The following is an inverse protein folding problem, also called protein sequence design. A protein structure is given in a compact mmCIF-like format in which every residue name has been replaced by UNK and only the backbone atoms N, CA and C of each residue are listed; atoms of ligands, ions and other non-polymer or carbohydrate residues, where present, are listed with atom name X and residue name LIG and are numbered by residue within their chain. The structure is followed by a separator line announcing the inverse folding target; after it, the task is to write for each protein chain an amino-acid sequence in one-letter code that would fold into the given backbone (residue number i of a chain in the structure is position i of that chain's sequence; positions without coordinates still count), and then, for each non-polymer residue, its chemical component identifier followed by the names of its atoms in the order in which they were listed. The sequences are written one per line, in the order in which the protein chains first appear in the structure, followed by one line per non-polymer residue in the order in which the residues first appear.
data_IF_980541863216
#
_entry.id   IF_980541863216
#
_cell.length_a   1.000
_cell.length_b   1.000
_cell.length_c   1.000
_cell.angle_alpha   90.00
_cell.angle_beta   90.00
_cell.angle_gamma   90.00
#
_symmetry.space_group_name_H-M   'P 1'
#
loop_
_entity.id
_entity.type
_entity.pdbx_description
1 polymer ?
#
# COMPACT_ATOMS: atom_id res chain seq x y z
N UNK A 1 -50.20 31.46 9.89
CA UNK A 1 -49.91 30.98 8.34
C UNK A 1 -48.71 29.97 8.55
N UNK A 2 -48.54 28.78 8.28
CA UNK A 2 -47.23 27.97 8.14
C UNK A 2 -46.66 28.07 7.08
N UNK A 3 -45.59 28.26 6.50
CA UNK A 3 -44.95 27.87 5.42
C UNK A 3 -44.31 26.67 5.67
N UNK A 4 -43.92 25.57 4.75
CA UNK A 4 -43.24 24.28 4.68
C UNK A 4 -42.93 24.27 3.28
N UNK A 5 -40.77 24.49 3.50
CA UNK A 5 -40.08 24.13 2.49
C UNK A 5 -39.59 23.00 2.74
N UNK A 6 -40.02 22.57 1.67
CA UNK A 6 -38.80 20.62 1.40
C UNK A 6 -38.12 20.77 0.74
N UNK A 7 -36.52 20.75 0.82
CA UNK A 7 -35.56 21.31 0.48
C UNK A 7 -35.00 19.37 -0.03
N UNK A 8 -35.01 18.67 -0.96
CA UNK A 8 -34.46 17.37 -1.41
C UNK A 8 -32.89 17.70 -1.79
N UNK A 9 -32.48 18.91 -2.58
CA UNK A 9 -31.58 19.07 -3.20
C UNK A 9 -30.36 17.49 -2.99
N UNK A 10 -30.89 16.11 -4.01
CA UNK A 10 -30.21 15.10 -3.98
C UNK A 10 -30.17 14.53 -2.35
N UNK A 11 -30.48 14.85 -1.58
CA UNK A 11 -30.54 13.77 -0.47
C UNK A 11 -31.64 12.75 -0.40
N UNK A 12 -32.16 12.61 -1.47
CA UNK A 12 -33.32 11.50 -1.72
C UNK A 12 -32.50 10.68 -2.66
N UNK A 13 -31.78 11.01 -3.36
CA UNK A 13 -30.73 10.20 -4.43
C UNK A 13 -29.81 9.34 -3.53
N UNK A 14 -29.07 10.07 -2.86
CA UNK A 14 -27.88 9.77 -1.76
C UNK A 14 -28.53 8.85 -0.32
N UNK A 15 -29.89 9.25 -0.60
CA UNK A 15 -30.33 8.08 0.55
C UNK A 15 -30.92 6.49 -0.03
N UNK A 16 -31.48 6.69 -1.20
CA UNK A 16 -31.55 5.10 -1.70
C UNK A 16 -29.84 4.88 -2.65
N UNK A 17 -29.54 5.58 -2.98
CA UNK A 17 -27.79 4.13 -3.17
C UNK A 17 -27.72 3.53 -2.30
N UNK A 18 -27.33 2.14 -2.63
CA UNK A 18 -27.46 1.07 -1.87
C UNK A 18 -25.58 1.05 -1.30
N UNK A 19 -24.76 2.04 -2.27
CA UNK A 19 -23.29 2.34 -1.27
C UNK A 19 -23.13 3.35 -0.50
N UNK A 20 -23.46 4.64 -0.99
CA UNK A 20 -23.78 6.13 -0.75
C UNK A 20 -24.35 6.31 0.18
N UNK A 21 -25.79 5.25 1.12
CA UNK A 21 -26.76 5.77 1.44
C UNK A 21 -25.82 5.28 3.59
N UNK A 22 -25.16 5.15 3.35
CA UNK A 22 -23.73 5.31 4.66
C UNK A 22 -23.58 6.24 4.89
N UNK A 23 -23.21 7.26 4.24
CA UNK A 23 -23.13 8.59 4.17
C UNK A 23 -23.83 9.55 5.02
N UNK A 24 -25.39 9.07 5.05
CA UNK A 24 -26.30 9.49 5.80
C UNK A 24 -26.13 9.42 7.63
N UNK A 25 -25.41 8.38 7.83
CA UNK A 25 -24.90 8.18 9.09
C UNK A 25 -24.17 9.62 9.93
N UNK A 26 -23.36 10.35 8.65
CA UNK A 26 -22.82 11.52 9.21
C UNK A 26 -23.64 12.51 9.89
N UNK A 27 -22.74 12.76 11.24
CA UNK A 27 -23.10 13.47 12.23
C UNK A 27 -22.53 14.71 11.97
N UNK A 28 -21.42 15.23 11.26
CA UNK A 28 -20.86 16.13 10.85
C UNK A 28 -19.67 16.97 11.70
N UNK A 29 -19.45 16.06 12.64
CA UNK A 29 -18.78 16.59 13.97
C UNK A 29 -17.35 17.09 13.61
N UNK A 30 -17.03 16.81 12.45
CA UNK A 30 -15.47 17.08 11.80
C UNK A 30 -14.07 16.07 12.40
N UNK A 31 -14.93 14.67 13.20
CA UNK A 31 -13.49 14.45 13.53
C UNK A 31 -12.68 13.82 12.76
N UNK A 32 -13.23 13.04 11.09
CA UNK A 32 -12.64 12.87 10.19
C UNK A 32 -12.03 13.46 9.93
N UNK A 33 -12.02 14.93 9.49
CA UNK A 33 -11.37 16.00 8.97
C UNK A 33 -10.13 16.50 10.30
N UNK A 34 -10.58 16.15 11.00
CA UNK A 34 -9.42 16.91 12.80
C UNK A 34 -8.08 15.58 12.60
N UNK A 35 -8.49 14.26 12.26
CA UNK A 35 -7.48 13.59 11.95
C UNK A 35 -6.88 13.24 10.44
N UNK A 36 -7.49 14.14 9.38
CA UNK A 36 -6.81 13.96 7.88
C UNK A 36 -5.54 14.28 7.88
N UNK A 37 -4.49 14.03 7.27
CA UNK A 37 -3.02 14.22 7.03
C UNK A 37 -3.65 15.55 6.18
N UNK A 38 -4.41 15.46 4.86
CA UNK A 38 -4.54 16.23 3.75
C UNK A 38 -5.34 17.39 4.38
N UNK A 39 -6.22 17.30 4.83
CA UNK A 39 -7.23 18.22 5.53
C UNK A 39 -5.84 18.96 6.45
N UNK A 40 -5.31 18.87 7.71
CA UNK A 40 -4.68 19.28 8.48
C UNK A 40 -3.69 20.31 7.81
N UNK A 41 -3.27 19.81 6.50
CA UNK A 41 -2.15 20.80 5.92
C UNK A 41 -3.07 21.89 4.63
N UNK A 42 -3.71 21.33 4.34
CA UNK A 42 -4.61 22.17 3.08
C UNK A 42 -5.71 23.03 3.70
N UNK A 43 -6.04 22.64 4.93
CA UNK A 43 -7.77 23.12 5.13
C UNK A 43 -8.53 22.69 4.30
N UNK A 44 -10.23 23.74 4.83
CA UNK A 44 -11.13 23.84 3.86
C UNK A 44 -11.21 23.92 2.40
N UNK A 45 -10.77 25.04 2.29
CA UNK A 45 -11.24 25.80 0.98
C UNK A 45 -11.00 25.22 -0.26
N UNK A 46 -9.65 24.51 -0.24
CA UNK A 46 -8.83 23.33 -0.82
C UNK A 46 -10.30 22.80 -2.04
N UNK A 47 -10.96 22.47 -0.94
CA UNK A 47 -11.92 21.36 -1.43
C UNK A 47 -13.23 22.12 -2.30
N UNK A 48 -13.07 23.33 -2.42
CA UNK A 48 -14.07 24.21 -3.04
C UNK A 48 -15.32 24.29 -2.67
N UNK A 49 -16.30 23.62 -2.16
CA UNK A 49 -17.45 23.28 -1.23
C UNK A 49 -17.51 23.33 0.46
N UNK A 50 -18.81 23.60 0.84
CA UNK A 50 -18.91 23.72 1.67
C UNK A 50 -18.63 22.60 3.08
N UNK A 51 -18.97 21.33 2.50
CA UNK A 51 -18.78 19.88 2.79
C UNK A 51 -17.21 19.76 2.23
N UNK A 52 -16.43 19.75 3.29
CA UNK A 52 -14.61 19.23 3.12
C UNK A 52 -13.98 17.75 3.63
N UNK A 53 -12.61 17.80 2.78
CA UNK A 53 -12.63 15.80 3.15
C UNK A 53 -13.43 15.22 2.51
N UNK A 54 -12.82 13.85 2.75
CA UNK A 54 -13.17 12.59 2.43
C UNK A 54 -14.90 12.47 2.39
N UNK A 55 -15.50 12.76 3.64
CA UNK A 55 -16.90 12.81 3.70
C UNK A 55 -17.36 13.91 2.71
N UNK A 56 -17.04 15.34 2.61
CA UNK A 56 -17.37 15.83 1.81
C UNK A 56 -17.15 16.00 0.23
N UNK A 57 -16.26 15.14 -0.21
CA UNK A 57 -16.10 14.55 -1.78
C UNK A 57 -17.47 13.57 -2.05
N UNK A 58 -18.05 12.74 -0.76
CA UNK A 58 -19.10 11.95 -0.87
C UNK A 58 -20.40 12.89 -1.57
N UNK A 59 -20.56 13.90 -0.88
CA UNK A 59 -21.31 14.90 -0.50
C UNK A 59 -22.00 15.91 -1.54
N UNK A 60 -20.93 16.05 -2.24
CA UNK A 60 -20.25 17.26 -3.13
C UNK A 60 -21.13 16.53 -4.53
N UNK A 61 -21.04 14.95 -4.92
CA UNK A 61 -21.28 14.35 -5.90
C UNK A 61 -22.88 14.40 -5.59
N UNK A 62 -23.93 14.60 -4.61
CA UNK A 62 -24.90 14.29 -4.82
C UNK A 62 -25.45 15.50 -4.45
N UNK A 63 -24.72 16.48 -3.92
CA UNK A 63 -25.94 18.04 -3.34
C UNK A 63 -25.41 18.80 -4.63
N UNK A 64 -23.97 18.56 -5.37
CA UNK A 64 -23.83 19.64 -6.67
C UNK A 64 -24.12 18.35 -7.98
N UNK A 65 -22.69 18.44 -8.22
CA UNK A 65 -22.21 17.09 -9.37
C UNK A 65 -21.32 16.03 -8.96
N UNK A 66 -21.43 15.42 -9.57
CA UNK A 66 -20.18 14.43 -9.61
C UNK A 66 -18.61 14.74 -10.45
N UNK A 67 -18.81 15.74 -11.64
CA UNK A 67 -17.75 16.56 -11.83
C UNK A 67 -17.16 17.56 -11.11
N UNK A 68 -18.21 18.06 -10.14
CA UNK A 68 -17.35 19.12 -8.92
C UNK A 68 -16.95 18.09 -7.59
N UNK A 69 -17.36 17.16 -7.57
CA UNK A 69 -16.87 15.75 -6.66
C UNK A 69 -15.12 15.77 -6.95
N UNK A 70 -15.11 15.29 -8.25
CA UNK A 70 -13.14 14.98 -9.18
C UNK A 70 -12.33 15.55 -8.03
N UNK A 71 -12.13 16.77 -8.16
CA UNK A 71 -10.72 17.20 -7.65
C UNK A 71 -10.91 17.02 -6.18
N UNK A 72 -11.78 16.80 -4.87
CA UNK A 72 -11.98 16.86 -3.86
C UNK A 72 -11.90 15.42 -3.26
N UNK A 73 -12.43 14.58 -4.20
CA UNK A 73 -12.22 13.03 -3.89
C UNK A 73 -10.55 12.39 -4.42
N UNK A 74 -10.28 13.21 -5.14
CA UNK A 74 -8.89 13.11 -5.99
C UNK A 74 -7.75 13.36 -4.48
N UNK A 75 -8.01 14.23 -3.37
CA UNK A 75 -7.18 14.72 -2.12
C UNK A 75 -7.27 13.66 -1.20
N UNK A 76 -7.85 12.55 -1.59
CA UNK A 76 -8.08 11.07 -0.18
C UNK A 76 -7.00 10.18 -0.85
N UNK A 77 -5.82 10.20 0.37
CA UNK A 77 -4.95 9.51 0.51
C UNK A 77 -5.20 7.76 0.77
N UNK A 78 -6.66 7.15 0.71
CA UNK A 78 -7.35 5.98 1.36
C UNK A 78 -6.47 5.38 2.23
N UNK A 79 -5.91 6.42 3.64
CA UNK A 79 -5.14 5.91 4.58
C UNK A 79 -6.19 5.31 5.93
N UNK A 80 -7.13 5.40 5.61
CA UNK A 80 -8.57 4.90 6.73
C UNK A 80 -8.53 5.35 7.75
N UNK A 81 -7.80 6.57 8.92
CA UNK A 81 -7.31 7.22 9.92
C UNK A 81 -8.91 7.50 9.88
N UNK A 82 -10.02 8.29 9.11
CA UNK A 82 -11.24 8.85 9.34
C UNK A 82 -12.27 7.93 9.42
N UNK A 83 -11.71 6.56 9.68
CA UNK A 83 -12.91 5.27 9.65
C UNK A 83 -12.68 4.84 11.32
N UNK A 84 -11.29 5.08 11.72
CA UNK A 84 -10.75 4.61 13.00
C UNK A 84 -11.81 5.85 14.17
N UNK A 85 -11.98 6.71 13.76
CA UNK A 85 -12.15 8.13 14.51
C UNK A 85 -13.84 8.48 14.25
N UNK A 86 -14.25 7.86 13.33
CA UNK A 86 -15.87 8.36 12.77
C UNK A 86 -16.69 7.26 14.26
N UNK A 87 -17.34 8.39 14.88
CA UNK A 87 -18.79 7.83 15.79
C UNK A 87 -19.59 7.26 15.06
N UNK A 88 -20.17 7.50 13.29
CA UNK A 88 -21.24 7.34 12.57
C UNK A 88 -20.41 5.88 11.92
N UNK A 89 -19.33 5.47 12.52
CA UNK A 89 -18.99 3.82 11.41
C UNK A 89 -18.86 4.24 9.99
N UNK A 90 -18.43 5.47 9.83
CA UNK A 90 -18.71 5.52 7.94
C UNK A 90 -17.20 5.02 7.52
N UNK A 91 -17.27 4.28 6.55
CA UNK A 91 -16.08 3.47 5.69
C UNK A 91 -15.58 4.75 4.67
N UNK A 92 -15.52 5.98 4.57
CA UNK A 92 -15.27 6.98 3.79
C UNK A 92 -14.26 6.61 2.63
N UNK A 93 -13.12 5.83 2.96
CA UNK A 93 -12.68 5.69 1.80
C UNK A 93 -12.97 4.67 1.13
N UNK A 94 -13.91 3.99 1.42
CA UNK A 94 -14.59 3.06 0.40
C UNK A 94 -15.49 3.61 -0.24
N UNK A 95 -16.06 4.73 0.19
CA UNK A 95 -17.08 5.66 -0.16
C UNK A 95 -16.29 6.30 -1.69
N UNK A 96 -15.42 6.65 -0.84
CA UNK A 96 -13.91 7.34 -1.95
C UNK A 96 -13.96 6.72 -3.39
N UNK A 97 -13.57 5.13 -2.62
CA UNK A 97 -13.25 4.47 -3.63
C UNK A 97 -14.09 3.99 -5.17
N UNK A 98 -15.34 4.30 -4.52
CA UNK A 98 -16.89 3.26 -5.24
C UNK A 98 -16.89 4.83 -6.23
N UNK A 99 -16.86 6.30 -5.22
CA UNK A 99 -16.93 7.32 -6.16
C UNK A 99 -15.95 7.82 -7.47
N UNK A 100 -14.71 7.51 -7.00
CA UNK A 100 -13.82 6.93 -8.15
C UNK A 100 -13.74 6.41 -9.44
N UNK A 101 -14.87 4.78 -9.17
CA UNK A 101 -15.16 4.39 -10.11
C UNK A 101 -16.00 4.61 -11.16
N UNK A 102 -16.84 5.13 -10.18
CA UNK A 102 -18.49 5.64 -10.81
C UNK A 102 -17.76 6.99 -12.27
N UNK A 103 -16.47 8.16 -11.84
CA UNK A 103 -16.13 8.92 -11.91
C UNK A 103 -15.40 8.56 -13.31
N UNK A 104 -14.80 7.59 -13.24
CA UNK A 104 -14.31 7.07 -13.99
C UNK A 104 -14.95 6.38 -15.31
N UNK A 105 -15.91 5.48 -14.83
CA UNK A 105 -16.70 5.42 -15.53
C UNK A 105 -18.14 6.38 -16.81
N UNK A 106 -17.76 7.25 -15.86
CA UNK A 106 -18.46 8.91 -17.22
C UNK A 106 -17.39 9.28 -17.81
N UNK A 107 -16.44 9.42 -17.60
CA UNK A 107 -15.70 10.65 -18.22
C UNK A 107 -13.99 10.04 -18.46
N UNK A 108 -13.90 8.65 -18.35
CA UNK A 108 -12.45 7.80 -18.75
C UNK A 108 -11.33 8.66 -18.04
N UNK A 109 -10.26 7.49 -17.60
CA UNK A 109 -9.00 8.27 -17.12
C UNK A 109 -8.19 9.19 -18.34
N UNK A 110 -7.39 10.00 -17.79
CA UNK A 110 -6.47 10.69 -18.74
C UNK A 110 -5.91 9.80 -19.81
N UNK A 111 -5.85 9.64 -21.10
CA UNK A 111 -5.38 9.13 -21.87
C UNK A 111 -3.79 8.59 -21.39
N UNK A 112 -2.75 9.35 -20.98
CA UNK A 112 -1.31 8.49 -20.56
C UNK A 112 -1.95 7.49 -19.42
N UNK A 113 -2.73 7.49 -18.61
CA UNK A 113 -3.33 6.86 -17.29
C UNK A 113 -3.64 5.32 -17.63
N UNK A 114 -4.61 5.79 -18.24
CA UNK A 114 -5.65 4.78 -19.25
C UNK A 114 -4.50 4.18 -20.23
N UNK A 115 -3.25 4.18 -21.20
CA UNK A 115 -2.88 3.33 -21.94
C UNK A 115 -1.93 2.69 -21.10
N UNK A 116 -1.08 3.57 -19.99
CA UNK A 116 -0.24 2.59 -18.96
C UNK A 116 -1.05 1.56 -18.53
N UNK A 117 -2.50 1.55 -17.52
CA UNK A 117 -2.94 0.53 -17.03
C UNK A 117 -3.46 -0.68 -18.35
N UNK A 118 -4.06 -0.21 -19.50
CA UNK A 118 -4.74 -0.64 -19.90
C UNK A 118 -3.93 -1.55 -21.24
N UNK A 119 -3.12 -0.83 -21.29
CA UNK A 119 -2.50 -1.11 -22.51
C UNK A 119 -0.62 -1.82 -21.86
N UNK A 120 -0.40 -1.72 -21.06
CA UNK A 120 0.62 -2.06 -20.25
C UNK A 120 0.53 -2.81 -19.26
N UNK A 121 0.15 -2.43 -18.23
CA UNK A 121 -0.15 -2.98 -16.41
C UNK A 121 -0.63 -4.14 -16.83
N UNK A 122 -1.94 -4.35 -17.38
CA UNK A 122 -2.79 -5.53 -17.25
C UNK A 122 -2.38 -6.57 -18.90
N UNK A 123 -1.07 -6.30 -19.33
CA UNK A 123 -0.87 -7.52 -19.95
C UNK A 123 0.72 -7.42 -19.49
N UNK A 124 1.07 -8.68 -19.02
CA UNK A 124 2.35 -9.27 -17.84
C UNK A 124 3.52 -8.87 -18.73
N UNK A 125 3.49 -9.59 -20.36
CA UNK A 125 4.94 -9.41 -20.66
C UNK A 125 4.59 -8.14 -20.98
N UNK A 126 4.39 -6.98 -21.41
CA UNK A 126 4.45 -5.93 -21.93
C UNK A 126 4.92 -4.93 -20.58
N UNK A 127 4.31 -5.68 -19.48
CA UNK A 127 4.58 -4.63 -18.11
C UNK A 127 5.85 -4.99 -17.73
N UNK A 128 6.31 -5.94 -17.92
CA UNK A 128 7.52 -6.89 -17.49
C UNK A 128 9.01 -6.25 -18.77
N UNK A 129 8.51 -6.41 -19.78
CA UNK A 129 9.69 -6.05 -20.24
C UNK A 129 9.98 -4.24 -20.73
N UNK A 130 8.69 -3.61 -20.46
CA UNK A 130 8.70 -2.32 -20.26
C UNK A 130 9.48 -1.79 -18.63
N UNK A 131 9.49 -2.31 -17.67
CA UNK A 131 10.49 -2.18 -16.67
C UNK A 131 11.85 -2.76 -17.21
N UNK A 132 12.02 -4.22 -17.12
CA UNK A 132 13.60 -4.37 -17.90
C UNK A 132 14.00 -3.26 -18.73
N UNK A 133 13.81 -3.13 -19.79
CA UNK A 133 14.50 -2.05 -20.58
C UNK A 133 14.47 -0.54 -20.16
N UNK A 134 13.63 0.33 -18.79
CA UNK A 134 13.46 1.29 -18.43
C UNK A 134 14.74 1.01 -17.16
N UNK A 135 15.09 -0.33 -16.61
CA UNK A 135 15.96 -0.51 -15.76
C UNK A 135 17.81 -0.57 -16.49
N UNK A 136 17.83 -0.65 -17.40
CA UNK A 136 19.09 -1.09 -18.51
C UNK A 136 19.34 -0.11 -18.86
N UNK A 137 18.00 1.34 -18.94
CA UNK A 137 18.60 2.55 -19.76
C UNK A 137 18.61 3.78 -18.35
N UNK A 138 18.26 3.17 -17.53
CA UNK A 138 18.14 4.57 -16.10
C UNK A 138 19.79 4.68 -15.67
N UNK A 139 20.89 4.03 -16.77
CA UNK A 139 22.19 4.50 -15.74
C UNK A 139 22.57 6.04 -15.44
N UNK A 140 22.34 6.95 -17.06
CA UNK A 140 22.54 8.03 -16.81
C UNK A 140 21.96 9.00 -15.73
N UNK A 141 20.62 8.20 -15.28
CA UNK A 141 19.89 9.28 -13.97
C UNK A 141 20.65 8.56 -12.29
N UNK A 142 20.71 7.43 -12.78
CA UNK A 142 21.24 6.79 -11.21
C UNK A 142 22.89 7.22 -11.30
N UNK A 143 23.82 7.55 -12.15
CA UNK A 143 24.98 8.01 -11.84
C UNK A 143 26.00 6.56 -10.98
N UNK A 144 25.68 5.74 -11.35
CA UNK A 144 25.75 4.95 -10.23
C UNK A 144 25.66 4.76 -8.97
N UNK A 145 24.37 4.85 -8.32
CA UNK A 145 23.84 4.56 -7.36
C UNK A 145 22.67 4.15 -7.16
N UNK A 146 21.85 3.19 -6.06
CA UNK A 146 20.60 2.97 -6.15
C UNK A 146 19.72 3.90 -6.24
N UNK A 147 19.83 5.42 -6.27
CA UNK A 147 19.26 6.45 -6.38
C UNK A 147 18.69 7.04 -7.57
N UNK A 148 17.79 7.39 -8.03
CA UNK A 148 17.80 8.76 -9.22
C UNK A 148 17.35 9.60 -8.34
N UNK A 149 18.13 10.66 -8.06
CA UNK A 149 18.22 12.15 -7.28
C UNK A 149 17.66 12.87 -8.02
N UNK A 150 17.95 13.41 -9.34
CA UNK A 150 17.30 14.42 -10.34
C UNK A 150 16.50 13.59 -11.99
N UNK A 151 15.71 14.04 -11.95
CA UNK A 151 15.05 13.90 -13.05
C UNK A 151 15.19 15.32 -14.18
N UNK A 152 14.93 15.12 -15.68
CA UNK A 152 14.68 16.21 -16.53
C UNK A 152 13.21 16.77 -16.48
N UNK A 153 13.47 17.95 -16.72
CA UNK A 153 12.41 18.82 -17.07
C UNK A 153 11.13 18.38 -16.67
N UNK A 154 10.18 17.86 -17.11
CA UNK A 154 9.03 17.90 -16.14
C UNK A 154 8.40 17.02 -15.35
N UNK A 155 9.68 16.20 -15.02
CA UNK A 155 9.74 15.02 -14.16
C UNK A 155 10.19 15.53 -12.70
N UNK A 156 11.04 16.52 -12.70
CA UNK A 156 11.60 16.97 -12.09
C UNK A 156 11.12 17.18 -10.45
N UNK A 157 9.80 17.70 -10.51
CA UNK A 157 9.28 17.54 -8.90
C UNK A 157 9.11 15.96 -8.21
N UNK A 158 9.01 15.22 -8.82
CA UNK A 158 9.12 13.28 -8.45
C UNK A 158 10.11 13.49 -8.05
N UNK A 159 11.48 13.74 -7.93
CA UNK A 159 12.61 13.70 -7.51
C UNK A 159 13.23 14.89 -6.49
N UNK A 160 12.47 15.91 -6.56
CA UNK A 160 12.52 17.37 -5.79
C UNK A 160 12.78 17.00 -4.36
N UNK A 161 12.08 16.55 -3.52
CA UNK A 161 11.46 16.29 -1.85
C UNK A 161 12.20 14.89 -1.81
N UNK A 162 12.12 13.73 -2.56
CA UNK A 162 12.53 12.31 -2.49
C UNK A 162 13.63 11.80 -3.53
N UNK A 163 14.70 11.35 -2.95
CA UNK A 163 15.40 10.57 -4.04
C UNK A 163 14.15 9.26 -4.93
N UNK A 164 13.90 9.08 -5.57
CA UNK A 164 13.40 7.87 -6.05
C UNK A 164 14.26 6.37 -6.43
N UNK A 165 13.96 4.94 -5.89
CA UNK A 165 14.88 4.23 -6.04
C UNK A 165 15.29 3.65 -7.45
N UNK A 166 16.18 3.23 -7.77
CA UNK A 166 16.43 2.40 -9.10
C UNK A 166 15.89 1.04 -9.06
N UNK A 167 15.36 0.95 -10.82
CA UNK A 167 14.74 -0.15 -10.80
C UNK A 167 16.11 -1.33 -10.76
N UNK A 168 15.16 -2.63 -9.85
CA UNK A 168 16.47 -3.49 -9.92
C UNK A 168 17.36 -3.91 -11.53
N UNK A 169 18.15 -4.16 -11.72
CA UNK A 169 18.65 -4.69 -13.40
C UNK A 169 18.36 -6.39 -12.97
N UNK A 170 18.33 -6.91 -11.87
CA UNK A 170 17.30 -8.46 -12.06
C UNK A 170 16.67 -8.41 -11.47
N UNK A 171 15.80 -9.01 -11.55
CA UNK A 171 14.11 -8.69 -11.17
C UNK A 171 13.95 -9.85 -10.02
N UNK A 172 13.35 -10.05 -9.06
CA UNK A 172 13.44 -10.89 -7.82
C UNK A 172 13.30 -12.07 -8.72
N UNK A 173 12.19 -12.21 -9.25
CA UNK A 173 11.99 -13.44 -10.18
C UNK A 173 12.93 -14.62 -11.33
N UNK A 174 14.08 -13.32 -11.60
CA UNK A 174 15.35 -13.63 -11.96
C UNK A 174 16.21 -14.37 -11.00
N UNK A 175 15.81 -13.99 -9.76
CA UNK A 175 16.95 -14.45 -9.40
C UNK A 175 16.55 -15.64 -7.83
N UNK A 176 15.19 -15.57 -8.12
CA UNK A 176 14.53 -16.73 -7.41
C UNK A 176 14.71 -18.23 -7.98
N UNK A 177 15.15 -18.23 -9.20
CA UNK A 177 15.51 -20.12 -9.72
C UNK A 177 17.39 -20.11 -9.24
N UNK A 178 17.41 -19.21 -8.76
CA UNK A 178 19.02 -18.98 -8.50
C UNK A 178 19.73 -19.34 -6.89
N UNK A 179 18.26 -19.06 -5.88
CA UNK A 179 18.08 -19.09 -4.81
C UNK A 179 18.04 -20.51 -4.27
N UNK A 180 19.44 -21.14 -3.63
CA UNK A 180 19.67 -22.22 -2.82
C UNK A 180 18.44 -22.49 -1.85
N UNK A 181 17.24 -23.02 -1.90
CA UNK A 181 16.83 -23.43 -1.01
C UNK A 181 16.95 -24.47 -0.28
N UNK A 182 17.85 -24.53 0.65
CA UNK A 182 19.09 -25.47 1.50
C UNK A 182 17.68 -26.13 2.90
N UNK A 183 16.51 -26.71 2.56
CA UNK A 183 15.38 -27.51 3.28
C UNK A 183 15.82 -28.64 2.86
N UNK A 184 16.47 -29.75 3.66
CA UNK A 184 16.45 -30.61 3.48
C UNK A 184 15.29 -31.87 3.29
N UNK A 185 14.43 -31.59 4.51
CA UNK A 185 12.71 -31.81 4.60
C UNK A 185 12.19 -30.82 5.04
N UNK A 186 11.33 -30.44 3.88
CA UNK A 186 10.71 -29.16 4.06
C UNK A 186 9.26 -29.59 5.39
N UNK A 187 9.25 -28.51 5.92
CA UNK A 187 7.72 -28.72 6.44
C UNK A 187 6.39 -28.68 6.31
N UNK A 188 6.49 -27.98 5.25
CA UNK A 188 5.77 -27.84 3.68
C UNK A 188 5.68 -26.74 3.17
N UNK A 189 5.54 -26.36 1.89
CA UNK A 189 5.40 -25.17 1.25
C UNK A 189 4.56 -24.14 1.45
N UNK A 190 5.25 -22.76 1.36
CA UNK A 190 4.65 -21.56 1.48
C UNK A 190 4.24 -20.66 -0.18
N UNK A 191 3.44 -20.24 -0.51
CA UNK A 191 3.54 -19.60 -1.85
C UNK A 191 3.90 -18.30 -1.64
N UNK A 192 4.61 -17.26 -2.00
CA UNK A 192 4.78 -15.95 -2.39
C UNK A 192 4.71 -15.43 -3.56
N UNK A 193 3.79 -14.33 -3.07
CA UNK A 193 3.52 -13.26 -4.01
C UNK A 193 4.03 -11.99 -3.98
N UNK A 194 5.34 -11.29 -4.64
CA UNK A 194 6.05 -10.70 -4.34
C UNK A 194 5.19 -8.95 -4.92
N UNK A 195 4.55 -8.94 -5.75
CA UNK A 195 4.30 -8.48 -6.43
C UNK A 195 5.38 -6.87 -7.13
N UNK A 196 4.60 -6.03 -8.01
CA UNK A 196 5.75 -5.08 -8.86
C UNK A 196 6.61 -4.75 -7.99
N UNK A 197 6.63 -3.62 -6.71
CA UNK A 197 7.41 -3.54 -5.80
C UNK A 197 9.03 -4.15 -5.83
N UNK A 198 8.01 -5.14 -4.95
CA UNK A 198 9.21 -6.11 -4.64
C UNK A 198 10.25 -7.00 -5.54
N UNK A 199 9.26 -7.33 -6.68
CA UNK A 199 10.18 -7.84 -7.86
C UNK A 199 10.51 -7.16 -8.61
N UNK A 200 10.60 -5.88 -9.12
CA UNK A 200 11.14 -4.95 -9.78
C UNK A 200 11.63 -3.62 -9.42
N UNK A 201 11.83 -3.83 -7.71
CA UNK A 201 12.52 -2.31 -7.89
C UNK A 201 13.10 -3.10 -5.88
N UNK A 202 12.21 -4.16 -5.24
CA UNK A 202 13.01 -4.26 -3.82
C UNK A 202 13.54 -6.06 -4.31
N UNK A 203 14.29 -6.45 -4.89
CA UNK A 203 14.50 -7.98 -5.03
C UNK A 203 14.74 -8.40 -3.32
N UNK A 204 15.69 -7.47 -2.87
CA UNK A 204 16.58 -8.29 -1.49
C UNK A 204 15.00 -8.07 -0.56
N UNK A 205 13.96 -7.90 -0.49
CA UNK A 205 13.15 -7.57 0.15
C UNK A 205 12.51 -9.59 -0.26
N UNK A 206 12.64 -9.88 -1.28
CA UNK A 206 12.09 -11.26 -1.66
C UNK A 206 13.22 -12.04 -1.20
N UNK A 207 14.40 -12.31 -1.64
CA UNK A 207 15.55 -13.01 -1.14
C UNK A 207 15.22 -13.12 0.82
N UNK A 208 15.18 -12.04 1.07
CA UNK A 208 14.70 -11.95 2.55
C UNK A 208 13.84 -13.33 3.34
N UNK A 209 12.58 -12.76 2.31
CA UNK A 209 11.47 -13.85 2.80
C UNK A 209 11.63 -15.40 2.45
N UNK A 210 12.12 -15.78 1.45
CA UNK A 210 12.62 -17.13 0.88
C UNK A 210 13.94 -17.35 2.07
N UNK A 211 14.54 -16.39 2.29
CA UNK A 211 16.07 -17.18 3.25
C UNK A 211 14.96 -17.02 4.49
N UNK A 212 14.05 -16.43 5.07
CA UNK A 212 13.55 -16.45 6.68
C UNK A 212 12.44 -17.91 6.52
N UNK A 213 11.72 -18.09 5.51
CA UNK A 213 10.83 -19.57 5.18
C UNK A 213 11.66 -20.46 5.33
N UNK A 214 12.60 -20.43 4.54
CA UNK A 214 13.83 -21.54 4.72
C UNK A 214 14.88 -22.21 5.79
N UNK A 215 14.86 -20.82 6.70
CA UNK A 215 15.25 -21.21 8.29
C UNK A 215 14.87 -21.51 9.14
N UNK A 216 13.21 -21.36 8.79
CA UNK A 216 11.62 -21.66 9.43
C UNK A 216 11.42 -23.29 9.32
N UNK A 217 12.08 -23.74 7.94
CA UNK A 217 12.00 -25.21 7.80
C UNK A 217 11.10 -25.20 6.59
N UNK A 218 10.35 -24.04 5.84
CA UNK A 218 9.80 -24.35 4.72
C UNK A 218 10.48 -23.92 3.61
N UNK A 219 9.42 -24.70 2.26
CA UNK A 219 9.88 -24.21 0.98
C UNK A 219 9.81 -23.18 0.65
N UNK A 220 10.27 -22.37 -0.02
CA UNK A 220 8.97 -21.24 -1.13
C UNK A 220 8.76 -21.45 -2.46
N UNK A 221 7.70 -21.65 -2.46
CA UNK A 221 6.91 -20.95 -4.57
C UNK A 221 7.05 -20.25 -4.64
N UNK A 222 6.97 -20.06 -6.10
CA UNK A 222 7.06 -18.66 -6.75
C UNK A 222 6.45 -18.39 -7.76
N UNK A 223 4.83 -18.81 -7.68
CA UNK A 223 4.68 -19.08 -9.56
C UNK A 223 4.98 -17.51 -10.20
N UNK A 224 5.43 -17.87 -11.55
CA UNK A 224 5.65 -16.82 -12.83
C UNK A 224 4.49 -16.37 -13.34
N UNK A 225 3.80 -16.60 -13.15
CA UNK A 225 2.65 -16.53 -13.70
C UNK A 225 2.26 -15.21 -12.72
N UNK A 226 2.13 -14.58 -11.92
CA UNK A 226 1.92 -13.68 -11.07
C UNK A 226 2.31 -12.45 -12.00
N UNK A 227 1.55 -11.37 -11.25
CA UNK A 227 1.70 -10.01 -11.79
C UNK A 227 1.10 -8.68 -10.95
N UNK A 228 1.09 -7.58 -10.87
CA UNK A 228 1.06 -6.83 -10.04
C UNK A 228 -0.65 -6.89 -9.67
N UNK A 229 -0.52 -6.51 -8.10
CA UNK A 229 -1.58 -6.95 -7.59
C UNK A 229 -3.00 -6.19 -8.02
N UNK A 230 -2.81 -5.06 -8.52
CA UNK A 230 -4.14 -4.27 -9.64
C UNK A 230 -4.12 -3.26 -8.85
N UNK A 231 -3.67 -2.76 -7.27
CA UNK A 231 -3.54 -2.00 -6.74
C UNK A 231 -4.09 -0.54 -7.20
N UNK A 232 -2.68 -0.07 -8.22
CA UNK A 232 -2.43 1.42 -9.08
C UNK A 232 -3.94 1.76 -9.64
N UNK A 233 -4.46 0.53 -10.64
CA UNK A 233 -5.46 0.81 -11.37
C UNK A 233 -7.00 0.84 -10.53
N UNK A 234 -7.14 0.24 -9.45
CA UNK A 234 -7.94 0.14 -8.84
C UNK A 234 -8.58 1.55 -8.07
N UNK A 235 -7.74 1.58 -7.21
CA UNK A 235 -7.31 3.06 -6.06
C UNK A 235 -7.50 4.11 -7.65
N UNK A 236 -7.14 4.63 -8.32
CA UNK A 236 -7.34 5.26 -9.76
C UNK A 236 -9.05 5.05 -10.59
N UNK A 237 -9.46 4.52 -10.04
CA UNK A 237 -11.15 4.00 -10.66
C UNK A 237 -10.97 3.08 -11.65
N UNK A 238 -9.37 2.31 -12.40
CA UNK A 238 -10.11 1.71 -13.04
C UNK A 238 -10.27 0.43 -12.68
N UNK A 239 -11.02 -0.32 -12.35
CA UNK A 239 -11.81 -1.30 -11.78
C UNK A 239 -11.48 -3.03 -12.81
N UNK A 240 -11.67 -2.43 -14.16
CA UNK A 240 -11.55 -3.52 -14.78
C UNK A 240 -10.36 -3.87 -15.27
N UNK A 241 -9.36 -3.06 -15.36
CA UNK A 241 -8.11 -3.35 -15.24
C UNK A 241 -7.58 -4.26 -13.90
N UNK A 242 -8.28 -3.47 -12.93
CA UNK A 242 -7.93 -4.67 -11.19
C UNK A 242 -8.10 -5.84 -11.82
N UNK A 243 -9.67 -6.26 -11.88
CA UNK A 243 -10.12 -7.43 -12.44
C UNK A 243 -8.90 -8.52 -13.12
N UNK A 244 -9.36 -7.93 -14.26
CA UNK A 244 -7.96 -8.30 -14.90
C UNK A 244 -6.68 -9.04 -14.75
N UNK A 245 -6.19 -7.82 -13.66
CA UNK A 245 -5.05 -8.11 -12.84
C UNK A 245 -5.36 -9.36 -11.87
N UNK A 246 -6.05 -9.01 -11.30
CA UNK A 246 -6.91 -10.29 -10.12
C UNK A 246 -7.14 -11.75 -10.62
N UNK A 247 -7.67 -11.62 -11.90
CA UNK A 247 -8.14 -13.09 -12.44
C UNK A 247 -6.39 -13.86 -13.00
N UNK A 248 -5.22 -12.77 -13.17
CA UNK A 248 -4.13 -13.42 -14.27
C UNK A 248 -3.63 -13.90 -12.55
N UNK A 249 -3.46 -12.90 -11.59
CA UNK A 249 -2.98 -13.46 -10.28
C UNK A 249 -4.33 -14.33 -9.77
N UNK A 250 -5.04 -14.55 -9.28
CA UNK A 250 -5.64 -15.90 -8.75
C UNK A 250 -5.81 -17.21 -9.75
N UNK A 251 -5.31 -17.22 -11.25
CA UNK A 251 -5.01 -18.38 -11.84
C UNK A 251 -3.82 -18.85 -11.57
N UNK A 252 -2.48 -18.29 -11.05
CA UNK A 252 -1.34 -17.96 -10.70
C UNK A 252 -1.43 -18.91 -9.90
N UNK A 253 -2.27 -18.32 -8.46
CA UNK A 253 -2.16 -18.97 -7.72
C UNK A 253 -3.18 -20.31 -6.95
N UNK A 254 -4.04 -20.66 -8.31
CA UNK A 254 -5.13 -21.24 -7.77
C UNK A 254 -4.88 -22.74 -7.51
N UNK A 255 -3.81 -22.89 -8.51
CA UNK A 255 -3.53 -24.23 -8.69
C UNK A 255 -2.75 -24.56 -7.61
N UNK A 256 -2.00 -24.23 -6.87
CA UNK A 256 -0.61 -24.01 -5.78
C UNK A 256 -1.70 -25.00 -4.58
N UNK A 257 -1.20 -26.09 -4.43
CA UNK A 257 -1.55 -26.77 -2.80
C UNK A 257 -0.70 -26.19 -1.87
N UNK A 258 -0.73 -25.24 -1.53
CA UNK A 258 -0.24 -24.15 -0.55
C UNK A 258 -1.34 -23.76 1.14
N UNK A 259 -0.58 -23.99 1.99
CA UNK A 259 -1.27 -23.51 3.31
C UNK A 259 -1.55 -21.90 2.97
N UNK A 260 -0.40 -21.36 2.96
CA UNK A 260 -0.41 -19.67 3.08
C UNK A 260 0.02 -19.55 1.70
N UNK A 261 -0.54 -18.03 1.52
CA UNK A 261 0.17 -17.62 0.10
C UNK A 261 0.71 -15.83 0.96
N UNK A 262 1.94 -15.94 1.27
CA UNK A 262 2.59 -14.33 2.08
C UNK A 262 2.62 -13.63 0.81
N UNK A 263 2.90 -12.44 1.55
CA UNK A 263 2.98 -11.40 0.38
C UNK A 263 3.95 -9.93 1.87
N UNK A 264 4.60 -9.79 1.35
CA UNK A 264 6.01 -8.39 2.47
C UNK A 264 5.31 -7.41 1.31
N UNK A 265 3.82 -6.79 1.49
CA UNK A 265 3.56 -5.95 1.35
C UNK A 265 1.96 -5.85 1.81
N UNK A 266 1.79 -5.11 2.46
CA UNK A 266 0.24 -4.92 3.39
C UNK A 266 -0.86 -4.24 2.07
N UNK A 267 -0.87 -3.56 1.05
CA UNK A 267 -1.38 -3.19 -0.19
C UNK A 267 -1.26 -5.23 -0.76
N UNK A 268 -0.66 -5.25 -1.19
CA UNK A 268 -1.06 -6.76 -1.54
C UNK A 268 -1.35 -8.03 -1.16
N UNK A 269 -1.52 -7.67 0.15
CA UNK A 269 -1.99 -8.64 0.84
C UNK A 269 -3.66 -8.39 1.30
N UNK A 270 -3.99 -7.18 1.25
CA UNK A 270 -5.14 -6.70 1.05
C UNK A 270 -6.03 -7.22 -0.07
N UNK A 271 -5.38 -6.82 -1.16
CA UNK A 271 -5.62 -7.29 -2.42
C UNK A 271 -6.31 -8.59 -2.47
N UNK A 272 -5.06 -9.46 -2.37
CA UNK A 272 -5.04 -10.72 -2.32
C UNK A 272 -6.32 -11.43 -0.87
N UNK A 273 -6.31 -10.61 0.07
CA UNK A 273 -7.27 -11.36 1.40
C UNK A 273 -8.86 -10.87 1.01
N UNK A 274 -9.17 -9.49 0.05
CA UNK A 274 -10.43 -8.67 0.65
C UNK A 274 -10.87 -8.36 -0.80
N UNK A 275 -9.81 -7.51 -1.45
CA UNK A 275 -10.27 -6.93 -2.83
C UNK A 275 -10.11 -7.80 -3.87
N UNK A 276 -10.09 -8.63 -4.32
CA UNK A 276 -9.97 -9.96 -5.14
C UNK A 276 -11.42 -10.10 -4.90
N UNK A 277 -12.21 -10.62 -4.18
CA UNK A 277 -13.90 -11.03 -4.04
C UNK A 277 -14.25 -10.02 -3.76
N UNK A 278 -14.19 -9.00 -3.18
CA UNK A 278 -15.24 -8.06 -3.77
C UNK A 278 -15.01 -7.33 -4.99
N UNK A 279 -14.34 -7.65 -5.78
CA UNK A 279 -14.09 -6.88 -7.45
C UNK A 279 -15.19 -8.19 -8.10
N UNK A 280 -15.95 -9.34 -7.55
CA UNK A 280 -16.40 -10.27 -8.82
C UNK A 280 -18.06 -10.41 -8.06
N UNK A 281 -18.95 -9.57 -8.05
CA UNK A 281 -19.97 -9.84 -6.77
C UNK A 281 -20.73 -10.36 -7.92
N UNK A 282 -20.67 -9.98 -9.30
CA UNK A 282 -21.57 -10.62 -9.98
C UNK A 282 -21.31 -11.84 -11.02
N UNK A 283 -20.05 -12.37 -10.68
CA UNK A 283 -18.67 -13.14 -11.15
C UNK A 283 -19.28 -14.91 -10.46
N UNK A 284 -19.99 -15.32 -9.82
CA UNK A 284 -19.89 -16.15 -9.00
C UNK A 284 -18.44 -17.25 -9.16
N UNK A 285 -17.95 -17.76 -10.42
CA UNK A 285 -17.05 -18.71 -10.70
C UNK A 285 -15.87 -18.07 -10.10
N UNK A 286 -15.35 -16.39 -10.67
CA UNK A 286 -14.14 -15.78 -10.55
C UNK A 286 -13.79 -15.21 -8.76
N UNK A 287 -15.91 -15.22 -8.10
CA UNK A 287 -15.64 -14.94 -6.66
C UNK A 287 -15.45 -16.21 -5.79
N UNK A 288 -15.65 -17.50 -6.49
CA UNK A 288 -15.04 -18.51 -5.45
C UNK A 288 -13.50 -18.98 -5.13
N UNK A 289 -13.12 -18.82 -6.54
CA UNK A 289 -11.83 -18.65 -6.94
C UNK A 289 -11.13 -17.66 -6.16
N UNK A 290 -11.29 -15.95 -5.55
CA UNK A 290 -10.76 -15.02 -4.95
C UNK A 290 -10.79 -15.94 -3.68
N UNK A 291 -11.63 -15.92 -3.22
CA UNK A 291 -12.14 -16.59 -1.74
C UNK A 291 -11.15 -17.81 -1.55
N UNK A 292 -11.02 -18.35 -2.66
CA UNK A 292 -9.88 -19.91 -1.75
C UNK A 292 -8.49 -18.90 -1.84
N UNK A 293 -8.27 -18.19 -2.72
CA UNK A 293 -7.17 -17.39 -2.56
C UNK A 293 -7.03 -16.44 -0.88
N UNK A 294 -7.60 -15.89 -0.62
CA UNK A 294 -7.85 -14.49 0.62
C UNK A 294 -8.12 -15.83 1.18
N UNK A 295 -8.51 -16.78 1.76
CA UNK A 295 -8.27 -17.74 2.76
C UNK A 295 -6.73 -18.36 3.03
N UNK A 296 -6.07 -18.39 1.72
CA UNK A 296 -4.60 -18.70 1.83
C UNK A 296 -3.80 -17.30 1.95
N UNK A 297 -4.18 -16.20 2.33
CA UNK A 297 -3.32 -14.99 1.61
C UNK A 297 -2.84 -14.39 3.14
N UNK A 298 -1.72 -14.17 3.57
CA UNK A 298 -1.41 -13.85 4.69
C UNK A 298 -0.43 -12.71 4.72
N UNK A 299 -0.29 -11.92 5.28
CA UNK A 299 0.72 -10.74 5.34
C UNK A 299 2.50 -11.32 6.00
N UNK A 300 3.30 -10.56 5.65
CA UNK A 300 4.68 -11.99 5.79
C UNK A 300 4.94 -11.19 7.53
N UNK A 301 4.60 -10.10 8.10
CA UNK A 301 4.83 -10.21 9.28
C UNK A 301 3.85 -11.16 10.35
N UNK A 302 2.67 -10.98 10.07
CA UNK A 302 1.68 -12.21 10.43
C UNK A 302 2.08 -13.44 10.35
N UNK A 303 2.60 -14.07 9.16
CA UNK A 303 2.81 -15.41 9.68
C UNK A 303 4.31 -15.47 10.16
N UNK A 304 5.45 -14.67 9.89
CA UNK A 304 6.33 -14.54 11.04
C UNK A 304 6.03 -14.77 12.33
N UNK A 305 4.93 -13.60 12.98
CA UNK A 305 4.31 -14.16 14.41
C UNK A 305 3.87 -15.60 14.71
N UNK A 306 3.33 -16.35 13.61
CA UNK A 306 2.99 -16.90 13.68
C UNK A 306 4.14 -18.63 13.75
N UNK A 307 4.75 -18.57 12.95
CA UNK A 307 5.72 -19.44 12.61
C UNK A 307 7.28 -19.28 13.66
N UNK A 308 6.54 -18.73 15.17
CA UNK A 308 7.52 -18.23 16.23
C UNK A 308 7.71 -19.62 16.60
N UNK A 309 9.21 -19.86 17.02
CA UNK A 309 9.59 -21.38 17.91
C UNK A 309 9.08 -20.88 19.45
N UNK A 310 8.07 -21.72 19.93
CA UNK A 310 7.09 -21.49 21.16
C UNK A 310 8.21 -22.01 22.54
N UNK A 311 9.88 -21.39 22.43
CA UNK A 311 10.45 -21.48 23.26
C UNK A 311 11.01 -19.77 23.68
N UNK A 312 10.08 -19.26 24.48
CA UNK A 312 10.99 -18.12 24.91
C UNK A 312 12.01 -18.65 25.62
N UNK A 313 12.94 -18.18 24.70
CA UNK A 313 14.68 -17.81 25.33
C UNK A 313 14.26 -17.65 26.70
N UNK A 314 14.50 -17.27 27.82
CA UNK A 314 14.78 -16.60 29.03
C UNK A 314 16.28 -16.02 28.81
N UNK A 315 17.08 -16.12 28.29
CA UNK A 315 18.35 -15.40 28.48
C UNK A 315 17.97 -13.94 27.76
N UNK A 316 19.00 -12.73 28.28
CA UNK A 316 18.92 -11.86 27.47
C UNK A 316 19.86 -12.10 26.42
N UNK A 317 19.14 -11.58 25.31
CA UNK A 317 19.90 -11.40 24.07
C UNK A 317 21.02 -10.45 24.40
N UNK A 318 22.01 -10.30 23.63
CA UNK A 318 22.91 -9.12 23.91
C UNK A 318 22.01 -8.27 23.05
N UNK A 319 21.71 -6.99 23.50
CA UNK A 319 20.74 -5.97 22.96
C UNK A 319 21.88 -5.63 21.64
N UNK A 320 20.86 -5.71 20.34
CA UNK A 320 21.33 -5.76 19.30
C UNK A 320 21.47 -4.59 18.61
N UNK A 321 20.94 -3.38 18.93
CA UNK A 321 20.63 -1.80 18.81
C UNK A 321 19.46 -1.22 18.48
N UNK A 322 19.18 -0.45 18.70
CA UNK A 322 18.12 0.40 18.90
C UNK A 322 16.91 0.57 17.14
N UNK A 323 16.05 0.17 17.31
CA UNK A 323 15.32 0.57 15.88
C UNK A 323 13.90 1.34 16.50
N UNK A 324 13.21 2.19 15.12
CA UNK A 324 11.87 2.78 15.41
C UNK A 324 11.29 2.23 14.42
N UNK A 325 10.02 1.81 14.27
CA UNK A 325 8.99 1.23 13.26
C UNK A 325 7.88 2.24 13.07
N UNK A 326 7.84 2.69 11.85
CA UNK A 326 6.56 3.17 10.59
C UNK A 326 5.34 1.94 10.97
N UNK A 327 4.73 2.37 11.48
CA UNK A 327 2.99 1.61 11.21
C UNK A 327 2.53 1.80 9.69
N UNK A 328 2.42 1.10 8.74
CA UNK A 328 2.17 1.14 7.61
C UNK A 328 0.41 1.47 7.97
N UNK A 329 -0.18 2.77 6.78
CA UNK A 329 -1.29 2.34 7.39
C UNK A 329 -2.42 1.11 6.81
N UNK A 330 -2.49 0.39 5.67
CA UNK A 330 -2.90 -0.72 5.12
C UNK A 330 -2.45 -1.84 6.51
N UNK A 331 -1.17 -2.22 6.58
CA UNK A 331 -1.47 -2.97 7.44
C UNK A 331 -1.89 -2.70 9.01
N UNK A 332 -1.72 -1.75 9.45
CA UNK A 332 -3.05 -1.36 10.37
C UNK A 332 -4.23 -1.43 10.55
N UNK A 333 -4.77 -0.73 9.72
CA UNK A 333 -5.98 0.24 9.33
C UNK A 333 -6.64 -1.14 8.43
N UNK A 334 -6.52 -1.93 7.41
CA UNK A 334 -7.16 -2.93 6.38
C UNK A 334 -6.62 -4.15 7.25
N UNK A 335 -5.33 -4.41 6.88
CA UNK A 335 -5.32 -5.68 7.70
C UNK A 335 -5.24 -6.14 9.55
N UNK A 336 -5.29 -5.17 10.32
CA UNK A 336 -5.68 -5.27 11.37
C UNK A 336 -4.15 -5.75 12.20
N UNK A 337 -3.12 -5.51 11.32
CA UNK A 337 -1.87 -6.45 11.82
C UNK A 337 -1.23 -5.09 12.37
N UNK A 338 -0.86 -4.89 14.20
CA UNK A 338 -0.43 -3.77 14.87
C UNK A 338 1.03 -4.33 15.37
N UNK A 339 0.47 -5.64 16.58
CA UNK A 339 1.44 -5.41 17.64
C UNK A 339 2.81 -6.22 17.10
N UNK A 340 1.99 -7.47 15.96
CA UNK A 340 2.88 -8.47 15.36
C UNK A 340 4.47 -7.94 15.06
N UNK A 341 4.35 -6.79 14.24
CA UNK A 341 5.65 -6.49 13.85
C UNK A 341 7.22 -6.07 15.08
N UNK A 342 5.87 -4.89 16.20
CA UNK A 342 6.99 -4.74 17.74
C UNK A 342 7.28 -6.01 18.27
N UNK A 343 6.33 -7.03 17.71
CA UNK A 343 6.76 -8.02 18.94
C UNK A 343 8.09 -9.22 18.72
N UNK A 344 8.26 -9.17 16.75
CA UNK A 344 9.03 -10.11 16.15
C UNK A 344 10.25 -9.21 16.53
N UNK A 345 9.82 -7.70 16.47
CA UNK A 345 11.31 -6.51 16.45
C UNK A 345 11.97 -7.25 17.61
N UNK A 346 11.05 -6.99 19.03
CA UNK A 346 11.52 -6.94 20.15
C UNK A 346 12.14 -8.58 20.33
N UNK A 347 11.42 -9.44 20.01
CA UNK A 347 12.15 -10.91 20.07
C UNK A 347 13.03 -11.14 19.04
N UNK A 348 13.40 -10.25 17.70
CA UNK A 348 14.99 -10.45 17.02
C UNK A 348 16.15 -9.79 18.15
N UNK A 349 15.76 -9.41 19.41
CA UNK A 349 16.72 -8.59 20.07
C UNK A 349 16.86 -6.96 20.17
N UNK A 350 15.97 -6.48 19.51
CA UNK A 350 16.33 -4.97 19.25
C UNK A 350 15.66 -4.38 20.71
N UNK A 351 15.95 -3.49 20.86
CA UNK A 351 15.32 -2.17 21.79
C UNK A 351 14.49 -1.46 21.24
N UNK A 352 13.14 -1.28 21.04
CA UNK A 352 11.78 -0.80 20.21
C UNK A 352 11.96 0.79 20.70
N UNK A 353 12.29 1.67 20.33
CA UNK A 353 12.05 3.02 20.49
C UNK A 353 10.78 3.51 19.27
N UNK A 354 9.90 3.81 20.28
CA UNK A 354 8.48 4.17 19.66
C UNK A 354 8.65 5.71 19.22
N UNK A 355 8.72 5.84 17.78
CA UNK A 355 8.32 7.23 17.22
C UNK A 355 7.11 8.19 17.91
N UNK A 356 7.15 9.70 17.81
CA UNK A 356 5.95 10.70 17.96
C UNK A 356 5.11 9.60 16.54
N UNK A 357 3.88 9.65 16.37
CA UNK A 357 2.96 9.29 15.37
C UNK A 357 2.89 8.46 14.67
N UNK A 358 3.43 7.33 15.31
CA UNK A 358 4.05 6.32 14.42
C UNK A 358 2.88 5.61 13.05
N UNK A 359 1.68 5.69 13.52
CA UNK A 359 0.73 5.23 12.40
C UNK A 359 0.33 6.81 11.49
N UNK A 360 1.03 7.87 11.72
CA UNK A 360 0.82 9.06 10.93
C UNK A 360 1.33 8.57 9.16
N UNK A 361 0.62 8.89 8.37
CA UNK A 361 0.88 8.23 6.57
C UNK A 361 2.49 8.99 6.28
N UNK A 362 3.09 8.23 5.50
CA UNK A 362 4.27 8.34 5.08
C UNK A 362 4.47 9.23 3.99
N UNK A 363 3.07 9.92 3.17
CA UNK A 363 2.80 10.70 2.47
C UNK A 363 2.93 9.88 0.85
N UNK A 364 2.78 8.69 1.02
CA UNK A 364 3.83 8.04 -0.85
C UNK A 364 1.87 7.93 -1.34
N UNK A 365 1.38 7.40 -0.97
CA UNK A 365 -0.57 6.81 -1.65
C UNK A 365 -0.39 6.26 -2.65
N UNK A 366 0.74 5.33 -3.16
CA UNK A 366 0.60 5.16 -4.57
C UNK A 366 1.15 6.15 -5.16
N UNK A 367 0.01 6.56 -6.29
CA UNK A 367 0.51 7.29 -7.80
C UNK A 367 -0.10 8.67 -7.01
N UNK A 368 -0.51 9.18 -6.09
CA UNK A 368 -0.87 10.27 -5.03
C UNK A 368 0.11 11.73 -4.85
N UNK A 369 1.70 10.64 -4.45
CA UNK A 369 2.76 11.16 -3.99
C UNK A 369 3.12 11.61 -5.55
N UNK A 370 2.97 11.32 -6.38
CA UNK A 370 3.31 12.05 -8.12
C UNK A 370 2.27 12.81 -8.53
N UNK A 371 0.77 12.68 -8.08
CA UNK A 371 -0.12 14.14 -8.54
C UNK A 371 0.27 15.13 -7.27
N UNK A 372 0.16 15.02 -6.05
CA UNK A 372 0.15 16.07 -5.17
C UNK A 372 2.13 16.10 -4.10
N UNK A 373 2.39 15.99 -5.36
CA UNK A 373 3.85 16.53 -4.46
C UNK A 373 3.97 17.57 -3.04
N UNK A 374 3.14 18.41 -3.59
CA UNK A 374 2.93 19.61 -2.74
C UNK A 374 2.53 19.21 -1.12
N UNK A 375 1.52 18.01 -1.23
CA UNK A 375 1.11 17.78 -0.09
C UNK A 375 1.68 16.79 0.22
N UNK A 376 2.19 15.83 -0.54
CA UNK A 376 3.16 14.57 0.12
C UNK A 376 4.14 15.00 0.57
N UNK A 377 5.19 15.88 0.43
CA UNK A 377 6.72 15.99 0.60
C UNK A 377 6.22 16.81 2.38
N UNK A 378 5.26 17.48 2.54
CA UNK A 378 5.26 17.79 4.00
C UNK A 378 5.10 16.48 4.87
N UNK A 379 3.76 16.17 4.26
CA UNK A 379 3.86 14.47 5.24
C UNK A 379 4.79 13.99 5.48
N UNK A 380 5.73 13.70 4.44
CA UNK A 380 6.63 12.56 4.73
C UNK A 380 8.07 13.49 5.20
N UNK A 381 8.04 14.93 5.64
CA UNK A 381 8.83 15.32 6.36
C UNK A 381 8.74 15.31 7.94
N UNK A 382 7.48 15.77 7.85
CA UNK A 382 6.68 15.57 9.66
C UNK A 382 6.92 13.82 10.04
N UNK A 383 7.06 13.32 8.91
CA UNK A 383 7.30 11.31 9.41
C UNK A 383 8.89 11.40 9.59
N UNK A 384 9.67 12.32 9.16
CA UNK A 384 11.47 11.64 8.75
C UNK A 384 11.67 12.38 10.37
N UNK A 385 10.95 13.87 10.64
CA UNK A 385 11.18 14.74 12.10
C UNK A 385 11.29 13.46 12.87
N UNK A 386 9.89 12.75 12.98
CA UNK A 386 9.65 11.81 14.32
C UNK A 386 10.24 10.80 14.00
N UNK A 387 10.99 10.19 13.33
CA UNK A 387 11.87 9.05 13.06
C UNK A 387 13.63 9.96 13.48
N UNK A 388 14.15 11.11 13.06
CA UNK A 388 15.03 11.75 13.48
C UNK A 388 15.00 11.72 14.90
N UNK A 389 13.96 12.15 15.62
CA UNK A 389 13.85 12.65 17.22
C UNK A 389 14.08 11.55 17.74
N UNK A 390 14.11 10.00 17.73
CA UNK A 390 14.26 8.91 18.32
C UNK A 390 15.35 8.65 18.57
N UNK A 391 16.39 9.65 17.35
CA UNK A 391 18.08 8.92 17.51
C UNK A 391 18.49 7.65 17.34
N UNK A 392 17.08 7.04 16.86
CA UNK A 392 17.92 5.75 15.97
C UNK A 392 18.57 5.38 14.79
N UNK A 393 19.44 4.70 14.66
CA UNK A 393 20.23 4.84 13.37
C UNK A 393 19.47 3.19 12.34
N UNK A 394 18.00 3.13 12.52
CA UNK A 394 17.55 1.99 12.12
C UNK A 394 15.81 2.45 12.13
N UNK A 395 15.17 2.19 10.93
CA UNK A 395 13.44 2.82 10.71
C UNK A 395 13.18 1.30 10.35
N UNK A 396 12.43 0.37 10.77
CA UNK A 396 11.82 -0.76 10.36
C UNK A 396 10.40 -0.60 9.94
N UNK A 397 10.04 -1.07 8.70
CA UNK A 397 8.82 -0.47 7.69
C UNK A 397 8.35 -2.08 7.10
N UNK A 398 7.16 -2.67 6.96
CA UNK A 398 6.19 -3.41 6.51
C UNK A 398 6.26 -3.24 5.22
N UNK A 399 5.97 -2.06 4.48
CA UNK A 399 5.49 -1.86 3.44
C UNK A 399 6.54 -1.31 2.30
N UNK A 400 6.79 -2.10 1.28
CA UNK A 400 7.50 -1.64 0.12
C UNK A 400 7.77 -0.07 -0.60
N UNK A 401 6.40 0.35 -0.80
CA UNK A 401 5.87 2.28 -1.03
C UNK A 401 5.94 2.52 0.10
N UNK A 402 5.57 2.63 1.66
CA UNK A 402 6.45 3.15 2.39
C UNK A 402 7.87 3.43 2.86
N UNK A 403 8.61 2.09 2.11
CA UNK A 403 10.39 2.08 2.48
C UNK A 403 10.59 2.54 1.08
N UNK A 404 10.00 2.92 -0.07
CA UNK A 404 10.29 4.12 -1.24
C UNK A 404 10.69 5.23 -0.10
N UNK A 405 9.68 5.99 -0.09
CA UNK A 405 8.79 6.89 0.61
C UNK A 405 9.84 7.39 1.65
N UNK A 406 10.33 6.71 2.30
CA UNK A 406 11.20 7.03 3.99
C UNK A 406 12.48 6.89 3.64
N UNK A 407 13.23 5.76 3.03
CA UNK A 407 14.81 5.70 1.95
C UNK A 407 14.63 6.95 1.33
N UNK A 408 13.78 7.21 0.48
CA UNK A 408 14.30 8.26 -0.72
C UNK A 408 14.12 9.95 0.11
N UNK A 409 13.22 10.25 1.09
CA UNK A 409 13.22 11.53 1.98
C UNK A 409 14.39 11.42 2.73
N UNK A 410 15.34 10.24 3.19
CA UNK A 410 16.46 10.29 4.65
C UNK A 410 17.30 10.32 3.35
N UNK A 411 17.68 9.53 2.02
CA UNK A 411 19.06 10.16 0.83
C UNK A 411 18.39 11.15 1.02
N UNK A 412 17.54 11.95 0.66
CA UNK A 412 17.25 13.77 0.71
C UNK A 412 17.82 14.42 1.53
N UNK A 413 17.89 14.13 2.47
CA UNK A 413 18.39 14.58 3.90
C UNK A 413 20.10 14.52 4.04
N UNK A 414 20.38 13.59 3.21
CA UNK A 414 21.90 12.91 3.82
C UNK A 414 21.89 12.45 5.40
N UNK A 415 20.70 11.79 5.64
CA UNK A 415 20.43 10.99 6.63
C UNK A 415 21.46 9.55 6.97
N UNK A 416 21.63 9.49 7.69
CA UNK A 416 22.46 8.20 8.42
C UNK A 416 21.64 6.83 8.78
N UNK A 417 20.66 7.77 8.98
CA UNK A 417 19.04 6.29 9.67
C UNK A 417 18.97 4.91 8.36
N UNK A 418 18.75 3.82 8.43
CA UNK A 418 18.44 3.70 7.36
C UNK A 418 17.07 3.15 7.26
N UNK A 419 16.34 2.60 6.45
CA UNK A 419 15.47 2.62 6.51
C UNK A 419 14.92 0.59 5.95
N UNK A 420 14.71 -0.34 6.58
CA UNK A 420 14.68 -1.48 6.09
C UNK A 420 12.87 -2.14 6.43
N UNK A 421 13.10 -3.18 5.46
CA UNK A 421 11.94 -4.19 5.23
C UNK A 421 12.01 -4.77 6.48
N UNK A 422 11.00 -5.26 7.15
CA UNK A 422 11.39 -5.81 8.72
C UNK A 422 11.76 -7.67 8.10
N UNK A 423 11.33 -7.69 7.42
CA UNK A 423 11.56 -9.16 6.57
C UNK A 423 13.78 -9.37 6.86
N UNK A 424 13.98 -8.46 5.88
CA UNK A 424 15.52 -8.16 5.80
C UNK A 424 16.08 -7.89 7.54
N UNK A 425 15.36 -7.15 8.44
CA UNK A 425 16.19 -7.25 9.49
C UNK A 425 15.92 -8.58 10.33
N UNK A 426 14.70 -9.45 10.31
CA UNK A 426 14.86 -10.69 10.42
C UNK A 426 15.47 -11.36 9.75
N UNK A 427 16.08 -11.81 8.72
CA UNK A 427 16.39 -12.43 8.17
C UNK A 427 18.10 -12.80 8.17
N UNK A 428 18.75 -11.42 7.91
CA UNK A 428 20.12 -10.97 8.61
C UNK A 428 20.42 -11.52 10.28
N UNK A 429 19.24 -11.49 10.99
CA UNK A 429 19.49 -11.90 12.58
C UNK A 429 18.97 -13.60 12.79
N UNK A 430 18.56 -14.07 12.31
CA UNK A 430 18.21 -16.14 12.36
C UNK A 430 19.14 -16.53 11.85
#
# INVERSE_FOLDING_TARGET
ELHIILLDNGRLDLAQDPVFREAYQCLRCGACLNVCPVYQLVGGHVYGHIYCGGIGSILTAFFHSYSDADDPQSLCMQCRRCVETCPGGIDIPKLVFELRRRLTEKRNLPFTQRFIFQQVLSNRRKFHSALRIAAKVQGPLTKGTPYIRHLPLFFSPLAEFRSLPALARKPFRDCFQKIEQKVKKPKGEIAFFAGCMIDFVYPEIGEAVVQFLNKKGFKAVFPEEQNCCGAPAAYSGDLETGKELARQNIEAFFSTEVKYIVSACPTCTDFLAKKYTEMFPDEPEWREKAEAIAQKAIDFVKLASILRTGKQTKAPRKEKGRVTYHTSCHLKRTMEIYNEPRQVLKEAGFDLIEMKETDSCCGLAGSYAVKFPEISAPILDRKLDNIEETGVDLVAVDCPGCLLQLRGGLDKRNSRIKAKHTVQILAEKI
#
